data_IF_193948748429
#
_entry.id   IF_193948748429
#
_cell.length_a   1.000
_cell.length_b   1.000
_cell.length_c   1.000
_cell.angle_alpha   90.00
_cell.angle_beta   90.00
_cell.angle_gamma   90.00
#
_symmetry.space_group_name_H-M   'P 1'
#
loop_
_entity.id
_entity.type
_entity.pdbx_description
1 polymer ?
#
# COMPACT_ATOMS: atom_id res chain seq x y z
N UNK A 1 -15.75 -26.81 7.77
CA UNK A 1 -15.00 -26.41 9.48
C UNK A 1 -14.05 -25.65 9.47
N UNK A 2 -14.58 -23.99 9.91
CA UNK A 2 -13.83 -23.14 8.93
C UNK A 2 -12.74 -23.11 10.46
N UNK A 3 -11.70 -22.82 9.91
CA UNK A 3 -10.73 -22.75 11.23
C UNK A 3 -11.02 -21.91 11.66
N UNK A 4 -10.18 -21.98 12.99
CA UNK A 4 -10.26 -20.37 13.76
C UNK A 4 -9.04 -19.77 13.16
N UNK A 5 -10.05 -18.09 13.22
CA UNK A 5 -9.04 -17.02 12.50
C UNK A 5 -7.94 -16.70 13.00
N UNK A 6 -7.59 -17.46 13.97
CA UNK A 6 -6.48 -16.93 14.87
C UNK A 6 -5.56 -18.13 14.42
N UNK A 7 -6.08 -19.32 14.03
CA UNK A 7 -5.03 -20.27 13.47
C UNK A 7 -4.85 -19.83 12.05
N UNK A 8 -5.79 -19.18 11.44
CA UNK A 8 -5.42 -18.51 9.88
C UNK A 8 -4.42 -17.55 9.97
N UNK A 9 -4.47 -16.88 10.97
CA UNK A 9 -3.56 -15.77 10.78
C UNK A 9 -2.10 -16.38 10.93
N UNK A 10 -1.87 -17.29 11.96
CA UNK A 10 -0.43 -17.73 12.25
C UNK A 10 -0.14 -18.83 10.95
N UNK A 11 -0.70 -19.41 9.93
CA UNK A 11 -0.78 -19.91 9.13
C UNK A 11 0.01 -18.91 8.00
N UNK A 12 -0.92 -17.85 7.58
CA UNK A 12 -0.46 -16.72 7.16
C UNK A 12 0.49 -16.05 7.45
N UNK A 13 0.78 -15.77 8.62
CA UNK A 13 2.29 -15.52 9.11
C UNK A 13 3.63 -16.09 9.04
N UNK A 14 3.31 -17.55 9.08
CA UNK A 14 4.22 -18.85 8.64
C UNK A 14 4.64 -18.74 7.22
N UNK A 15 4.13 -17.80 6.65
CA UNK A 15 4.28 -18.24 4.74
C UNK A 15 5.78 -17.56 4.27
N UNK A 16 6.64 -18.27 3.79
CA UNK A 16 7.71 -17.27 3.03
C UNK A 16 7.92 -16.91 1.53
N UNK A 17 6.69 -17.11 1.08
CA UNK A 17 6.50 -16.67 -0.72
C UNK A 17 4.90 -15.83 -0.53
N UNK A 18 5.07 -15.52 -1.55
CA UNK A 18 3.81 -14.55 -1.87
C UNK A 18 2.64 -15.48 -2.19
N UNK A 19 3.41 -16.26 -3.29
CA UNK A 19 2.23 -17.52 -3.50
C UNK A 19 1.47 -18.14 -2.78
N UNK A 20 2.66 -18.74 -1.48
CA UNK A 20 1.91 -19.22 -0.40
C UNK A 20 0.99 -18.15 0.89
N UNK A 21 0.65 -16.87 0.71
CA UNK A 21 0.41 -15.94 1.18
C UNK A 21 -0.86 -16.16 0.37
N UNK A 22 -0.90 -16.24 -1.32
CA UNK A 22 -2.12 -16.18 -2.44
C UNK A 22 -3.06 -16.97 -1.58
N UNK A 23 -2.64 -18.68 -1.51
CA UNK A 23 -2.96 -19.69 -1.27
C UNK A 23 -4.02 -19.46 -0.26
N UNK A 24 -3.33 -19.26 0.81
CA UNK A 24 -4.00 -19.12 2.32
C UNK A 24 -5.33 -17.88 2.20
N UNK A 25 -4.93 -16.83 1.58
CA UNK A 25 -5.98 -15.63 1.67
C UNK A 25 -7.15 -16.11 0.70
N UNK A 26 -6.97 -16.46 -0.23
CA UNK A 26 -7.92 -17.04 -1.33
C UNK A 26 -8.72 -18.49 -1.29
N UNK A 27 -8.26 -18.96 -0.25
CA UNK A 27 -9.02 -20.81 0.61
C UNK A 27 -9.83 -19.80 1.80
N UNK A 28 -9.44 -18.97 2.68
CA UNK A 28 -10.12 -18.37 3.48
C UNK A 28 -11.42 -17.50 2.85
N UNK A 29 -11.07 -16.80 2.27
CA UNK A 29 -12.00 -15.43 1.27
C UNK A 29 -12.98 -16.53 0.73
N UNK A 30 -13.38 -17.42 0.28
CA UNK A 30 -14.21 -18.25 -0.35
C UNK A 30 -15.10 -19.28 0.66
N UNK A 31 -14.91 -19.08 1.89
CA UNK A 31 -15.76 -19.66 3.13
C UNK A 31 -16.98 -18.29 3.17
N UNK A 32 -16.14 -17.05 3.02
CA UNK A 32 -17.01 -15.94 2.79
C UNK A 32 -17.93 -15.30 1.69
N UNK A 33 -17.71 -16.21 0.63
CA UNK A 33 -18.90 -16.21 -0.68
C UNK A 33 -17.36 -14.91 -1.72
N UNK A 34 -16.34 -14.67 -1.57
CA UNK A 34 -15.00 -14.17 -2.15
C UNK A 34 -14.45 -15.04 -3.26
N UNK A 35 -14.46 -14.61 -4.38
CA UNK A 35 -13.52 -15.20 -5.46
C UNK A 35 -12.26 -14.84 -5.83
N UNK A 36 -12.01 -13.47 -5.92
CA UNK A 36 -11.35 -12.57 -6.32
C UNK A 36 -10.85 -11.69 -5.58
N UNK A 37 -9.34 -11.60 -5.06
CA UNK A 37 -8.73 -10.16 -4.83
C UNK A 37 -7.63 -9.45 -5.24
N UNK A 38 -7.30 -8.25 -4.95
CA UNK A 38 -6.16 -8.17 -4.64
C UNK A 38 -5.67 -7.04 -3.86
N UNK A 39 -4.21 -7.08 -3.63
CA UNK A 39 -3.36 -6.62 -2.37
C UNK A 39 -2.70 -5.63 -3.14
N UNK A 40 -2.53 -4.63 -2.83
CA UNK A 40 -1.94 -3.39 -3.63
C UNK A 40 -1.26 -1.89 -2.99
N UNK A 41 -0.44 -1.44 -3.11
CA UNK A 41 -0.34 0.07 -2.47
C UNK A 41 -0.79 0.64 -3.41
N UNK A 42 -1.29 2.03 -2.67
CA UNK A 42 -2.34 2.88 -3.40
C UNK A 42 -0.99 3.91 -3.93
N UNK A 43 -0.82 4.56 -5.14
CA UNK A 43 0.08 5.50 -5.56
C UNK A 43 -0.52 6.34 -5.84
N UNK A 44 0.54 7.85 -5.86
CA UNK A 44 -0.04 9.10 -5.89
C UNK A 44 -0.06 9.33 -7.25
N UNK A 45 -1.05 10.34 -7.75
CA UNK A 45 -1.68 10.78 -8.90
C UNK A 45 -0.60 10.79 -9.86
N UNK A 46 -0.96 10.11 -11.22
CA UNK A 46 -0.08 9.78 -12.51
C UNK A 46 0.97 9.00 -12.22
N UNK A 47 1.22 8.35 -11.09
CA UNK A 47 2.21 7.18 -10.69
C UNK A 47 1.86 5.81 -11.26
N UNK A 48 2.06 4.85 -11.63
CA UNK A 48 2.01 3.41 -12.48
C UNK A 48 1.50 2.53 -10.82
N UNK A 49 0.58 1.80 -11.05
CA UNK A 49 -0.06 1.13 -9.78
C UNK A 49 0.81 -0.10 -10.11
N UNK A 50 1.40 -0.57 -11.16
CA UNK A 50 2.21 -1.99 -11.10
C UNK A 50 3.13 -2.29 -10.16
N UNK A 51 4.54 -1.12 -9.68
CA UNK A 51 5.14 -1.38 -8.68
C UNK A 51 4.73 -1.73 -7.03
N UNK A 52 3.31 -1.29 -7.33
CA UNK A 52 2.94 -1.11 -5.80
C UNK A 52 2.00 -2.63 -5.43
N UNK A 53 2.00 -3.02 -6.79
CA UNK A 53 0.98 -4.45 -6.90
C UNK A 53 1.57 -5.56 -5.98
N UNK A 54 1.27 -5.92 -4.71
CA UNK A 54 1.72 -7.15 -4.25
C UNK A 54 1.43 -8.32 -4.50
N UNK A 55 -0.07 -8.40 -4.72
CA UNK A 55 -0.10 -9.87 -5.43
C UNK A 55 -1.42 -9.61 -5.72
N UNK A 56 -2.11 -10.08 -6.99
CA UNK A 56 -3.40 -10.02 -7.48
C UNK A 56 -4.07 -11.71 -7.98
N UNK A 57 -5.43 -11.29 -7.60
CA UNK A 57 -5.82 -12.98 -8.04
C UNK A 57 -7.28 -12.20 -8.89
N UNK A 58 -6.93 -11.37 -9.55
CA UNK A 58 -8.04 -10.54 -11.09
C UNK A 58 -7.85 -11.52 -12.13
N UNK A 59 -8.45 -11.60 -13.41
CA UNK A 59 -8.23 -11.69 -14.10
C UNK A 59 -6.78 -10.84 -15.30
N UNK A 60 -6.42 -11.64 -16.02
CA UNK A 60 -4.83 -11.01 -16.35
C UNK A 60 -5.02 -10.05 -17.58
N UNK A 61 -6.29 -10.12 -18.36
CA UNK A 61 -7.32 -9.37 -19.11
C UNK A 61 -6.95 -7.92 -18.05
N UNK A 62 -8.16 -8.00 -17.34
CA UNK A 62 -8.96 -6.66 -16.44
C UNK A 62 -7.62 -6.19 -15.85
N UNK A 63 -6.72 -7.13 -15.23
CA UNK A 63 -5.54 -6.72 -14.49
C UNK A 63 -4.44 -5.73 -15.34
N UNK A 64 -3.89 -6.01 -16.70
CA UNK A 64 -3.31 -5.55 -17.87
C UNK A 64 -4.36 -4.22 -17.86
N UNK A 65 -5.78 -4.09 -18.65
CA UNK A 65 -6.57 -3.34 -19.08
C UNK A 65 -6.24 -2.18 -17.41
N UNK A 66 -6.63 -2.53 -16.32
CA UNK A 66 -6.58 -1.59 -14.88
C UNK A 66 -5.36 -0.59 -14.95
N UNK A 67 -4.73 -1.67 -15.27
CA UNK A 67 -2.74 -0.88 -15.07
C UNK A 67 -2.39 -0.13 -16.07
N UNK A 68 -2.60 -0.59 -17.18
CA UNK A 68 -2.45 0.28 -18.32
C UNK A 68 -3.30 1.44 -18.79
N UNK A 69 -4.35 1.39 -18.30
CA UNK A 69 -5.04 3.26 -18.75
C UNK A 69 -5.38 3.78 -17.32
N UNK A 70 -4.34 2.89 -16.12
CA UNK A 70 -4.03 4.29 -15.67
C UNK A 70 -5.43 3.82 -14.25
N UNK A 71 -6.31 2.95 -14.32
CA UNK A 71 -7.70 3.43 -13.34
C UNK A 71 -7.96 3.03 -12.07
N UNK A 72 -6.69 3.20 -11.23
CA UNK A 72 -6.33 3.33 -9.72
C UNK A 72 -6.78 4.89 -9.65
N UNK A 73 -6.71 5.93 -10.86
CA UNK A 73 -6.34 7.18 -10.40
C UNK A 73 -8.21 7.58 -10.78
N UNK A 74 -8.75 6.80 -11.28
CA UNK A 74 -10.26 7.02 -12.03
C UNK A 74 -11.29 6.51 -10.71
N UNK A 75 -10.94 5.07 -10.10
CA UNK A 75 -11.79 4.12 -9.83
C UNK A 75 -12.08 4.58 -8.21
N UNK A 76 -13.46 5.14 -7.87
CA UNK A 76 -14.13 5.26 -6.71
C UNK A 76 -13.78 4.48 -5.72
N UNK A 77 -13.79 3.40 -5.50
CA UNK A 77 -13.24 2.53 -5.05
C UNK A 77 -11.88 2.43 -4.17
N UNK A 78 -10.86 2.87 -4.82
CA UNK A 78 -9.65 3.25 -4.58
C UNK A 78 -9.32 4.46 -4.16
N UNK A 79 -9.84 5.86 -4.75
CA UNK A 79 -9.81 7.01 -3.88
C UNK A 79 -10.76 6.92 -2.29
N UNK A 80 -11.78 6.37 -2.46
CA UNK A 80 -12.22 6.25 -1.18
C UNK A 80 -11.36 5.61 0.29
N UNK A 81 -10.49 4.92 -0.08
CA UNK A 81 -9.18 3.94 0.51
C UNK A 81 -8.35 5.80 1.25
N UNK A 82 -8.39 6.38 0.65
CA UNK A 82 -7.95 7.58 1.51
C UNK A 82 -8.69 8.81 2.51
N UNK A 83 -9.66 8.23 2.08
CA UNK A 83 -11.13 8.96 3.19
C UNK A 83 -11.36 7.98 4.90
N UNK A 84 -11.34 6.87 4.27
CA UNK A 84 -11.96 5.83 5.48
C UNK A 84 -10.60 4.85 5.76
N UNK A 85 -10.68 4.39 7.10
CA UNK A 85 -9.91 3.62 7.62
C UNK A 85 -10.72 2.04 8.12
N UNK A 86 -11.84 2.47 7.59
CA UNK A 86 -13.11 0.99 7.68
C UNK A 86 -13.12 0.18 6.56
N UNK A 87 -13.07 -0.64 7.19
CA UNK A 87 -13.66 -1.32 5.49
C UNK A 87 -15.10 -1.40 4.84
N UNK A 88 -15.01 -1.14 3.71
CA UNK A 88 -16.53 -0.59 3.02
C UNK A 88 -16.92 -1.43 1.90
N UNK A 89 -18.06 -1.53 1.51
CA UNK A 89 -18.56 -2.46 -0.08
C UNK A 89 -18.43 -1.24 -1.00
N UNK A 90 -17.84 -1.63 -2.04
CA UNK A 90 -17.95 -1.43 -3.42
C UNK A 90 -18.73 -0.28 -3.79
N UNK A 91 -20.00 -0.49 -3.58
CA UNK A 91 -21.54 0.33 -3.45
C UNK A 91 -21.62 1.44 -3.04
N UNK A 92 -20.90 0.88 -1.69
CA UNK A 92 -20.89 3.00 -0.34
C UNK A 92 -19.78 3.67 -1.08
N UNK A 93 -18.83 3.60 -2.19
CA UNK A 93 -17.76 4.46 -2.55
C UNK A 93 -18.50 5.47 -3.20
N UNK A 94 -17.91 7.00 -2.78
CA UNK A 94 -19.06 7.78 -3.19
C UNK A 94 -18.47 8.27 -4.37
N UNK A 95 -19.28 8.56 -5.94
CA UNK A 95 -18.78 9.34 -7.27
C UNK A 95 -20.45 9.28 -7.72
N UNK A 96 -20.31 10.66 -8.05
CA UNK A 96 -21.50 10.57 -9.27
C UNK A 96 -21.34 9.85 -10.72
N UNK A 97 -22.23 9.11 -11.05
CA UNK A 97 -22.46 8.29 -11.99
C UNK A 97 -22.30 9.21 -13.45
N UNK A 98 -22.79 10.16 -13.54
CA UNK A 98 -23.53 11.16 -14.73
C UNK A 98 -22.54 12.28 -14.64
N UNK A 99 -21.60 12.82 -13.33
CA UNK A 99 -20.86 13.75 -13.62
C UNK A 99 -19.42 13.02 -13.52
N UNK A 100 -19.31 11.63 -13.05
CA UNK A 100 -17.72 11.26 -13.28
C UNK A 100 -17.77 10.31 -14.11
N UNK A 101 -17.77 10.55 -15.60
CA UNK A 101 -17.99 9.77 -16.33
C UNK A 101 -16.94 8.33 -16.22
N UNK A 102 -15.34 9.51 -15.86
CA UNK A 102 -14.08 8.14 -15.96
C UNK A 102 -14.65 6.83 -15.29
N UNK A 103 -15.09 7.46 -13.70
CA UNK A 103 -15.36 6.44 -12.17
C UNK A 103 -16.65 5.33 -13.11
N UNK A 104 -17.69 6.23 -13.47
CA UNK A 104 -18.35 5.03 -14.23
C UNK A 104 -18.23 3.98 -15.23
N UNK A 105 -17.04 4.79 -15.93
CA UNK A 105 -16.33 3.45 -17.26
C UNK A 105 -15.83 2.56 -16.34
N UNK A 106 -14.95 2.53 -14.98
CA UNK A 106 -14.03 1.72 -14.10
C UNK A 106 -15.24 0.50 -13.57
N UNK A 107 -16.15 1.57 -13.08
CA UNK A 107 -16.99 0.75 -12.57
C UNK A 107 -18.06 -0.55 -13.61
N UNK A 108 -17.97 0.01 -14.60
CA UNK A 108 -18.96 -0.31 -16.14
C UNK A 108 -17.71 -1.61 -16.37
N UNK A 109 -16.72 -1.15 -16.86
CA UNK A 109 -15.58 -2.20 -17.56
C UNK A 109 -15.42 -3.67 -16.26
N UNK A 110 -15.37 -3.14 -14.94
CA UNK A 110 -15.08 -4.43 -14.10
C UNK A 110 -16.07 -5.25 -14.44
N UNK A 111 -17.92 -5.25 -14.04
CA UNK A 111 -19.02 -5.66 -14.06
C UNK A 111 -18.89 -6.88 -15.67
N UNK A 112 -18.23 -6.60 -16.88
CA UNK A 112 -17.32 -7.06 -17.88
C UNK A 112 -17.08 -8.46 -17.76
N UNK A 113 -15.82 -8.46 -16.24
CA UNK A 113 -15.06 -9.29 -15.78
C UNK A 113 -16.24 -10.11 -14.65
N UNK A 114 -16.88 -10.06 -13.90
CA UNK A 114 -17.73 -10.25 -13.10
C UNK A 114 -17.47 -10.30 -12.05
N UNK A 115 -17.12 -8.59 -11.56
CA UNK A 115 -16.63 -7.57 -10.55
C UNK A 115 -17.65 -6.87 -10.56
N UNK A 116 -18.43 -6.76 -9.69
CA UNK A 116 -19.90 -6.78 -10.20
C UNK A 116 -20.11 -5.34 -8.12
N UNK A 117 -19.21 -6.47 -7.50
CA UNK A 117 -19.16 -6.29 -6.10
C UNK A 117 -18.35 -6.72 -5.26
N UNK A 118 -17.91 -6.17 -3.93
CA UNK A 118 -16.97 -6.43 -3.09
C UNK A 118 -16.61 -5.53 -2.05
N UNK A 119 -15.81 -5.99 -1.00
CA UNK A 119 -15.31 -5.37 -0.13
C UNK A 119 -14.01 -4.69 -0.34
N UNK A 120 -13.58 -3.41 0.19
CA UNK A 120 -12.31 -2.98 0.03
C UNK A 120 -11.73 -2.87 1.65
N UNK A 121 -10.88 -2.93 1.88
CA UNK A 121 -10.27 -2.65 3.25
C UNK A 121 -9.14 -2.04 3.08
N UNK A 122 -8.94 -0.57 3.19
CA UNK A 122 -7.83 0.58 3.56
C UNK A 122 -6.83 -0.46 4.62
N UNK A 123 -5.98 0.15 3.80
CA UNK A 123 -4.45 -0.24 4.94
C UNK A 123 -3.46 1.09 5.08
N UNK A 124 -3.69 1.40 6.18
CA UNK A 124 -2.67 2.89 6.63
C UNK A 124 -1.53 2.29 6.39
N UNK A 125 -0.12 2.71 6.32
CA UNK A 125 1.09 2.47 6.01
C UNK A 125 1.78 3.37 6.59
N UNK A 126 2.78 2.79 7.42
CA UNK A 126 3.70 4.16 7.82
C UNK A 126 4.95 5.17 6.67
N UNK A 127 5.28 6.29 7.05
CA UNK A 127 5.10 7.43 5.67
C UNK A 127 4.14 7.74 5.23
N UNK A 128 2.64 7.94 5.31
CA UNK A 128 1.53 8.68 4.51
C UNK A 128 1.25 7.63 3.60
N UNK A 129 2.01 6.23 3.61
CA UNK A 129 1.07 5.46 2.19
C UNK A 129 -0.20 5.12 2.73
N UNK A 130 -0.52 4.37 1.35
CA UNK A 130 -1.99 4.12 1.60
C UNK A 130 -1.88 2.65 0.59
N UNK A 131 -2.20 1.52 1.32
CA UNK A 131 -2.44 0.46 0.78
C UNK A 131 -3.85 -0.32 0.60
N UNK A 132 -4.12 -1.04 0.28
CA UNK A 132 -5.50 -2.11 -0.06
C UNK A 132 -5.70 -3.20 -0.28
N UNK A 133 -6.37 -3.80 0.42
CA UNK A 133 -7.22 -5.02 0.17
C UNK A 133 -8.75 -5.34 -0.33
N UNK A 134 -8.79 -5.50 -1.87
CA UNK A 134 -10.10 -5.42 -2.06
C UNK A 134 -10.80 -6.77 -2.92
N UNK A 135 -11.27 -7.36 -2.23
CA UNK A 135 -12.19 -8.88 -2.53
C UNK A 135 -13.38 -8.42 -3.27
N UNK A 136 -13.44 -9.54 -3.98
CA UNK A 136 -14.58 -9.35 -5.11
C UNK A 136 -15.46 -10.69 -5.17
N UNK A 137 -16.94 -9.99 -4.52
CA UNK A 137 -18.12 -11.28 -3.97
C UNK A 137 -19.14 -10.09 -3.19
N UNK A 138 -20.16 -11.10 -3.31
CA UNK A 138 -21.46 -10.68 -2.67
C UNK A 138 -20.82 -10.16 -1.09
N UNK A 139 -21.85 -8.72 -0.70
CA UNK A 139 -21.65 -8.24 0.93
C UNK A 139 -22.57 -8.13 1.39
N UNK A 140 -23.78 -8.30 0.97
CA UNK A 140 -24.50 -8.19 1.68
C UNK A 140 -25.28 -9.37 2.57
N UNK A 141 -24.67 -10.48 2.65
CA UNK A 141 -25.05 -11.13 3.49
C UNK A 141 -23.95 -11.45 4.72
N UNK A 142 -22.80 -10.88 4.88
CA UNK A 142 -21.92 -10.50 5.70
C UNK A 142 -22.50 -10.23 6.80
N UNK A 143 -22.26 -10.86 7.94
CA UNK A 143 -22.26 -10.63 9.47
C UNK A 143 -21.21 -9.24 9.83
N UNK A 144 -21.37 -8.85 10.56
CA UNK A 144 -20.36 -8.32 11.80
C UNK A 144 -19.36 -8.55 11.96
N UNK A 145 -19.27 -10.28 12.46
CA UNK A 145 -18.30 -10.92 12.87
C UNK A 145 -17.49 -11.38 11.73
N UNK A 146 -18.03 -11.46 10.82
CA UNK A 146 -17.25 -11.80 8.95
C UNK A 146 -16.34 -10.81 8.57
N UNK A 147 -17.06 -9.68 8.77
CA UNK A 147 -16.60 -8.42 7.97
C UNK A 147 -15.03 -7.99 9.09
N UNK A 148 -15.33 -8.34 10.37
CA UNK A 148 -14.05 -7.91 11.16
C UNK A 148 -13.34 -9.25 11.18
N UNK A 149 -13.45 -10.65 10.69
CA UNK A 149 -12.27 -11.53 10.61
C UNK A 149 -11.81 -11.17 9.16
N UNK A 150 -12.28 -10.52 8.08
CA UNK A 150 -12.19 -9.97 6.86
C UNK A 150 -10.95 -8.91 6.71
N UNK A 151 -11.27 -8.21 7.84
CA UNK A 151 -10.70 -6.65 7.73
C UNK A 151 -9.23 -7.11 8.39
N UNK A 152 -9.01 -7.89 9.60
CA UNK A 152 -7.93 -8.76 10.33
C UNK A 152 -7.20 -9.43 9.07
N UNK A 153 -7.73 -10.51 8.40
CA UNK A 153 -7.05 -11.33 7.42
C UNK A 153 -6.56 -10.34 6.14
N UNK A 154 -7.44 -9.14 6.15
CA UNK A 154 -6.80 -8.36 5.06
C UNK A 154 -5.27 -7.47 5.83
N UNK A 155 -5.33 -7.24 7.11
CA UNK A 155 -4.32 -7.02 7.58
C UNK A 155 -3.04 -6.96 7.82
N UNK A 156 -3.35 -8.51 8.42
CA UNK A 156 -2.46 -9.78 8.19
C UNK A 156 -1.66 -9.97 6.66
N UNK A 157 -2.57 -10.48 5.64
CA UNK A 157 -2.24 -10.52 4.61
C UNK A 157 -1.59 -9.46 3.48
N UNK A 158 -1.48 -8.24 4.10
CA UNK A 158 -1.09 -7.05 3.02
C UNK A 158 0.02 -6.81 4.42
N UNK A 159 0.68 -7.08 5.42
CA UNK A 159 1.49 -7.05 5.80
C UNK A 159 2.28 -7.94 6.22
N UNK A 160 2.20 -9.55 5.61
CA UNK A 160 2.99 -10.37 5.32
C UNK A 160 3.74 -10.30 4.15
N UNK A 161 2.70 -9.93 3.19
CA UNK A 161 3.60 -9.22 1.47
C UNK A 161 4.43 -8.86 1.78
N UNK A 162 3.92 -7.89 2.57
CA UNK A 162 5.22 -6.39 2.33
C UNK A 162 6.42 -6.94 3.04
N UNK A 163 6.37 -7.79 4.35
CA UNK A 163 7.40 -8.39 5.18
C UNK A 163 8.36 -9.06 3.78
N UNK A 164 7.54 -10.14 2.66
CA UNK A 164 8.38 -10.68 2.24
C UNK A 164 8.95 -9.98 0.75
N UNK A 165 8.19 -9.12 0.49
CA UNK A 165 9.02 -7.92 -0.55
C UNK A 165 9.92 -6.96 0.05
N UNK A 166 9.93 -6.40 1.66
CA UNK A 166 10.81 -5.89 2.11
C UNK A 166 12.20 -6.56 1.84
N UNK A 167 12.64 -8.15 2.17
CA UNK A 167 13.42 -8.95 2.54
C UNK A 167 14.11 -9.19 0.81
N UNK A 168 13.04 -9.01 -0.31
CA UNK A 168 13.76 -9.42 -1.68
C UNK A 168 14.50 -7.74 -2.06
N UNK A 169 13.87 -6.19 -0.99
CA UNK A 169 14.48 -5.37 -1.39
C UNK A 169 15.12 -4.72 -0.48
N UNK A 170 15.93 -5.92 0.27
CA UNK A 170 17.12 -4.69 1.37
C UNK A 170 18.60 -4.28 0.19
N UNK A 171 18.43 -4.26 -0.60
CA UNK A 171 18.93 -3.15 -1.56
C UNK A 171 19.01 -2.14 -1.34
N UNK A 172 17.55 -2.12 -1.12
CA UNK A 172 16.95 0.12 -0.61
C UNK A 172 17.67 0.09 0.32
N UNK A 173 17.24 -1.13 1.56
CA UNK A 173 17.46 -0.37 2.90
C UNK A 173 19.29 -0.19 3.15
N UNK A 174 19.94 -0.32 2.31
CA UNK A 174 21.76 -0.08 2.69
C UNK A 174 21.55 1.09 2.27
N UNK A 175 20.28 1.92 1.17
CA UNK A 175 20.87 3.60 0.67
C UNK A 175 21.36 4.57 1.43
N UNK A 176 20.98 4.73 3.14
CA UNK A 176 21.35 5.61 3.62
C UNK A 176 22.59 5.35 4.91
N UNK A 177 23.11 5.57 5.44
CA UNK A 177 23.91 5.35 6.53
C UNK A 177 23.13 6.01 8.18
N UNK A 178 23.26 5.91 9.09
CA UNK A 178 22.79 6.06 10.30
C UNK A 178 23.09 7.50 10.74
N UNK A 179 23.97 7.93 9.56
CA UNK A 179 24.49 9.38 10.31
C UNK A 179 23.45 10.31 8.98
N UNK A 180 23.57 9.71 8.08
CA UNK A 180 22.87 10.40 6.85
C UNK A 180 21.26 10.40 7.47
N UNK A 181 20.86 9.49 7.99
CA UNK A 181 19.41 9.28 8.46
C UNK A 181 19.10 10.13 9.58
N UNK A 182 20.18 10.43 10.81
CA UNK A 182 19.57 10.95 11.78
C UNK A 182 20.35 12.80 10.86
N UNK A 183 21.07 13.20 10.00
CA UNK A 183 21.15 14.76 9.44
C UNK A 183 19.78 14.68 8.83
N UNK A 184 19.30 14.01 7.78
CA UNK A 184 18.01 13.91 7.52
C UNK A 184 16.53 14.12 7.98
N UNK A 185 16.17 13.64 9.69
CA UNK A 185 15.58 13.82 10.40
C UNK A 185 15.56 15.31 11.32
N UNK A 186 16.38 15.32 11.45
CA UNK A 186 16.64 17.18 11.49
C UNK A 186 16.15 18.04 10.19
N UNK A 187 16.61 17.52 9.11
CA UNK A 187 15.96 18.18 7.81
C UNK A 187 14.62 18.00 7.99
N UNK A 188 14.42 16.92 8.08
CA UNK A 188 12.53 16.98 7.80
C UNK A 188 11.96 18.26 9.29
N UNK A 189 12.75 18.21 10.14
CA UNK A 189 12.12 18.96 11.16
C UNK A 189 12.06 20.86 10.78
N UNK A 190 12.60 21.21 9.89
CA UNK A 190 13.54 22.43 9.19
C UNK A 190 14.29 23.00 9.68
N UNK A 191 15.29 22.40 10.51
CA UNK A 191 16.55 23.12 10.70
C UNK A 191 17.25 23.40 9.54
N UNK A 192 18.30 24.37 9.40
CA UNK A 192 19.31 24.54 9.04
C UNK A 192 20.02 23.75 8.87
N UNK A 193 22.03 23.93 8.42
CA UNK A 193 22.61 23.14 8.19
C UNK A 193 23.48 23.68 9.38
N UNK A 194 23.87 24.88 9.97
CA UNK A 194 24.13 25.51 10.99
C UNK A 194 23.39 25.15 12.36
N UNK A 195 22.05 24.64 11.94
CA UNK A 195 21.35 24.49 13.65
C UNK A 195 21.97 22.95 13.58
N UNK A 196 21.62 21.77 12.57
CA UNK A 196 22.40 20.79 12.98
C UNK A 196 23.51 20.10 13.24
N UNK A 197 24.70 21.41 12.57
CA UNK A 197 25.99 21.44 12.48
C UNK A 197 25.99 21.69 14.95
N UNK A 198 25.39 22.30 15.09
CA UNK A 198 25.43 22.96 16.61
C UNK A 198 24.63 21.37 17.52
N UNK A 199 24.00 21.12 16.65
CA UNK A 199 23.19 19.83 17.71
C UNK A 199 24.09 18.46 17.57
N UNK A 200 24.42 18.42 16.40
CA UNK A 200 25.05 16.97 15.97
C UNK A 200 26.59 17.08 16.65
N UNK A 201 27.68 18.49 16.82
CA UNK A 201 28.57 18.47 16.96
C UNK A 201 29.34 18.12 15.88
N UNK A 202 28.67 17.85 14.50
CA UNK A 202 29.79 18.32 13.00
C UNK A 202 29.82 19.35 12.41
N UNK A 203 30.26 19.37 11.58
CA UNK A 203 30.60 20.88 10.76
C UNK A 203 29.53 21.04 9.91
N UNK A 204 29.31 22.23 9.70
CA UNK A 204 28.28 22.59 8.22
C UNK A 204 28.94 21.70 7.12
N UNK A 205 29.68 21.89 6.55
CA UNK A 205 30.28 21.43 5.98
C UNK A 205 30.18 19.79 5.78
N UNK A 206 30.39 18.97 6.72
CA UNK A 206 29.95 17.85 6.78
C UNK A 206 28.44 17.52 6.96
N UNK A 207 27.56 17.98 7.32
CA UNK A 207 26.20 18.14 7.50
C UNK A 207 25.55 18.16 6.12
N UNK A 208 25.84 19.00 4.97
CA UNK A 208 25.89 19.29 3.69
C UNK A 208 26.34 17.73 3.06
N UNK A 209 27.66 17.65 3.55
CA UNK A 209 27.93 16.23 2.41
C UNK A 209 27.05 14.84 3.23
N UNK A 210 26.49 15.11 4.43
CA UNK A 210 25.91 13.89 4.56
C UNK A 210 24.61 13.68 3.88
N UNK A 211 23.75 15.37 3.50
CA UNK A 211 22.80 15.25 2.67
C UNK A 211 22.91 15.07 1.14
N UNK A 212 24.16 15.48 0.64
CA UNK A 212 24.49 15.18 -0.63
C UNK A 212 24.80 13.54 -0.71
N UNK A 213 25.24 13.05 -0.09
CA UNK A 213 25.40 11.30 -0.17
C UNK A 213 24.24 10.71 0.18
N UNK A 214 23.20 11.02 1.02
CA UNK A 214 21.81 10.56 1.20
C UNK A 214 20.89 10.78 -0.20
N UNK A 215 21.41 12.03 -0.86
CA UNK A 215 20.70 12.10 -1.90
C UNK A 215 21.09 11.73 -3.44
N UNK A 216 22.42 11.23 -3.30
CA UNK A 216 23.22 10.24 -4.54
C UNK A 216 22.55 8.82 -4.34
N UNK A 217 22.29 8.62 -2.87
CA UNK A 217 22.08 7.29 -2.69
C UNK A 217 20.65 7.17 -2.94
N UNK A 218 19.91 7.93 -2.78
CA UNK A 218 18.20 7.94 -2.87
C UNK A 218 17.79 8.55 -4.55
N UNK A 219 18.84 8.97 -5.29
CA UNK A 219 18.76 9.08 -6.75
C UNK A 219 18.14 10.56 -6.77
N UNK A 220 17.58 11.29 -6.02
CA UNK A 220 17.35 12.25 -6.18
C UNK A 220 17.68 13.71 -5.97
N UNK A 221 16.59 14.74 -6.14
CA UNK A 221 17.21 16.11 -7.17
C UNK A 221 17.76 16.85 -6.26
N UNK A 222 17.13 17.06 -5.11
CA UNK A 222 17.19 18.28 -4.12
C UNK A 222 16.97 17.55 -2.70
N UNK A 223 17.54 18.29 -1.77
CA UNK A 223 17.02 18.00 -0.57
C UNK A 223 15.79 17.74 0.53
N UNK A 224 15.16 18.75 -0.24
CA UNK A 224 13.46 18.20 -0.21
C UNK A 224 13.03 16.70 -0.64
N UNK A 225 13.27 16.80 -1.59
CA UNK A 225 13.07 15.32 -1.94
C UNK A 225 13.47 14.12 -1.66
N UNK A 226 15.04 14.64 -1.10
CA UNK A 226 15.54 13.34 -0.44
C UNK A 226 14.96 13.14 0.79
N UNK A 227 14.35 13.86 1.46
CA UNK A 227 13.74 13.68 3.08
C UNK A 227 12.33 13.36 2.73
N UNK A 228 11.67 13.22 1.84
CA UNK A 228 10.38 13.01 0.91
C UNK A 228 10.68 11.53 0.61
N UNK A 229 11.51 10.96 0.10
CA UNK A 229 11.40 9.59 -0.37
C UNK A 229 12.30 8.88 1.08
N UNK A 230 13.30 9.09 1.66
CA UNK A 230 13.72 8.57 3.15
C UNK A 230 12.50 8.56 3.72
N UNK A 231 11.44 9.08 3.74
CA UNK A 231 10.12 8.86 5.00
C UNK A 231 9.42 7.73 4.32
N UNK A 232 9.08 7.96 2.99
CA UNK A 232 8.78 7.28 1.63
C UNK A 232 8.96 5.48 1.81
N UNK A 233 10.49 5.40 2.08
CA UNK A 233 11.15 3.88 2.50
C UNK A 233 11.24 3.38 3.53
N UNK A 234 10.59 4.54 4.83
CA UNK A 234 10.85 4.20 6.14
C UNK A 234 12.54 4.07 6.51
N UNK A 235 13.11 4.77 5.87
CA UNK A 235 14.66 4.93 6.20
C UNK A 235 14.62 6.31 7.29
N UNK A 236 13.75 7.18 7.66
CA UNK A 236 13.37 8.08 8.51
C UNK A 236 12.13 8.52 9.16
N UNK A 237 12.04 8.95 10.50
CA UNK A 237 10.55 8.87 10.89
C UNK A 237 11.04 10.34 11.36
N UNK A 238 9.37 11.32 11.70
CA UNK A 238 9.46 12.33 11.93
C UNK A 238 8.43 12.75 12.97
#
# INVERSE_FOLDING_TARGET
MNADLMTTIAVLQSQDSAQGVHSVVLDTIRNYGFEKFIISGLPDRGVDVRPFVLISGWDDEWYRRYTSLGYVHLDPVARNCFTTTLPFDWSSAPYDREGDLPAARVMDEARDFGMDEGLCVPVHLEGGMQGVVSLVGRTNELTEKERLELHMLALYGHGQLRRLHAVHDQSARRAITPREAEVLKWVATGKTASDIADITGLSVRTVNQHCENAQRRLGTSNRLQTVVEAIRYNLISV
#
